data_IF_643712462229
#
_entry.id   IF_643712462229
#
_cell.length_a   1.000
_cell.length_b   1.000
_cell.length_c   1.000
_cell.angle_alpha   90.00
_cell.angle_beta   90.00
_cell.angle_gamma   90.00
#
_symmetry.space_group_name_H-M   'P 1'
#
loop_
_entity.id
_entity.type
_entity.pdbx_description
1 polymer ?
#
# COMPACT_ATOMS: atom_id res chain seq x y z
N UNK A 1 -14.66 18.85 11.01
CA UNK A 1 -16.13 18.81 10.82
C UNK A 1 -17.01 17.91 9.55
N UNK A 2 -16.24 18.76 8.51
CA UNK A 2 -17.00 18.02 7.05
C UNK A 2 -16.65 16.76 6.87
N UNK A 3 -15.11 16.24 7.24
CA UNK A 3 -14.53 14.93 6.72
C UNK A 3 -15.24 13.92 6.87
N UNK A 4 -16.41 13.15 6.92
CA UNK A 4 -17.38 12.09 7.28
C UNK A 4 -18.08 12.33 5.77
N UNK A 5 -18.79 13.55 5.64
CA UNK A 5 -19.37 14.11 4.51
C UNK A 5 -18.89 13.51 3.02
N UNK A 6 -16.98 14.10 3.00
CA UNK A 6 -16.64 13.99 1.30
C UNK A 6 -16.54 12.50 0.60
N UNK A 7 -16.54 11.25 1.84
CA UNK A 7 -16.76 10.10 1.45
C UNK A 7 -17.84 9.72 0.69
N UNK A 8 -19.04 10.65 0.73
CA UNK A 8 -20.58 10.29 0.24
C UNK A 8 -20.57 10.91 -1.02
N UNK A 9 -19.46 11.85 -1.70
CA UNK A 9 -19.50 12.72 -2.87
C UNK A 9 -19.02 11.37 -4.04
N UNK A 10 -18.06 10.66 -3.41
CA UNK A 10 -17.42 9.81 -4.67
C UNK A 10 -18.23 8.78 -5.87
N UNK A 11 -18.14 8.65 -6.63
CA UNK A 11 -18.75 7.88 -7.79
C UNK A 11 -18.45 6.29 -7.55
N UNK A 12 -19.78 5.60 -7.31
CA UNK A 12 -19.48 4.03 -6.93
C UNK A 12 -19.43 3.65 -5.36
N UNK A 13 -19.73 5.02 -4.63
CA UNK A 13 -19.84 4.63 -3.19
C UNK A 13 -21.48 4.44 -2.75
N UNK A 14 -22.30 3.94 -2.27
CA UNK A 14 -23.24 3.16 -1.32
C UNK A 14 -23.29 4.74 -0.65
N UNK A 15 -24.81 5.50 -0.65
CA UNK A 15 -24.58 6.81 0.03
C UNK A 15 -25.32 5.73 1.08
N UNK A 16 -24.39 5.54 2.74
CA UNK A 16 -24.80 5.41 3.94
C UNK A 16 -24.55 6.27 4.56
N UNK A 17 -25.88 6.93 5.18
CA UNK A 17 -25.99 8.35 6.62
C UNK A 17 -26.11 7.52 7.76
N UNK A 18 -25.25 7.43 8.59
CA UNK A 18 -24.81 6.87 9.69
C UNK A 18 -24.46 8.20 10.58
N UNK A 19 -24.17 7.88 12.17
CA UNK A 19 -23.93 8.66 13.10
C UNK A 19 -22.75 9.57 12.57
N UNK A 20 -22.04 8.92 12.49
CA UNK A 20 -20.66 10.25 11.92
C UNK A 20 -20.95 11.22 10.94
N UNK A 21 -21.94 11.03 9.86
CA UNK A 21 -22.33 11.68 9.05
C UNK A 21 -23.52 13.02 9.21
N UNK A 22 -24.08 12.44 9.98
CA UNK A 22 -25.63 12.86 10.69
C UNK A 22 -24.83 14.01 11.51
N UNK A 23 -23.99 13.63 12.59
CA UNK A 23 -23.07 14.03 13.77
C UNK A 23 -22.45 15.91 12.73
N UNK A 24 -21.63 15.42 11.63
CA UNK A 24 -20.80 16.00 11.05
C UNK A 24 -22.16 17.22 10.28
N UNK A 25 -23.07 16.78 9.83
CA UNK A 25 -24.35 17.74 9.32
C UNK A 25 -24.83 18.40 10.12
N UNK A 26 -25.08 17.97 11.53
CA UNK A 26 -25.71 18.96 12.40
C UNK A 26 -24.29 19.50 13.12
N UNK A 27 -23.09 19.40 13.33
CA UNK A 27 -22.09 20.12 13.73
C UNK A 27 -22.32 21.23 12.49
N UNK A 28 -22.12 20.87 11.32
CA UNK A 28 -22.41 22.38 10.39
C UNK A 28 -23.32 23.05 10.47
N UNK A 29 -24.37 22.44 11.21
CA UNK A 29 -25.68 23.44 11.20
C UNK A 29 -25.53 24.06 11.97
N UNK A 30 -24.76 23.72 13.48
CA UNK A 30 -24.90 24.74 14.75
C UNK A 30 -24.11 25.54 14.05
N UNK A 31 -22.77 25.36 13.45
CA UNK A 31 -21.19 26.20 13.24
C UNK A 31 -21.97 27.22 12.43
N UNK A 32 -22.97 27.57 11.81
CA UNK A 32 -23.60 28.40 10.85
C UNK A 32 -24.86 29.06 11.54
N UNK A 33 -25.00 28.43 12.72
CA UNK A 33 -26.28 29.60 13.63
C UNK A 33 -24.78 30.39 14.57
N UNK A 34 -24.28 30.11 14.97
CA UNK A 34 -23.32 30.71 15.78
C UNK A 34 -22.18 31.03 15.21
N UNK A 35 -22.29 31.37 13.88
CA UNK A 35 -21.26 32.07 12.81
C UNK A 35 -20.85 33.94 13.19
N UNK A 36 -19.44 33.57 13.62
CA UNK A 36 -18.91 35.56 14.13
C UNK A 36 -19.59 36.63 12.84
N UNK A 37 -19.23 37.63 13.46
CA UNK A 37 -19.04 38.66 12.45
C UNK A 37 -17.77 38.75 12.24
N UNK A 38 -17.72 38.56 10.65
CA UNK A 38 -16.17 38.81 9.68
C UNK A 38 -15.76 39.83 9.42
N UNK A 39 -14.39 40.60 9.78
CA UNK A 39 -13.65 41.86 9.89
C UNK A 39 -13.58 41.81 7.99
N UNK A 40 -14.02 43.01 7.53
CA UNK A 40 -13.16 43.18 6.24
C UNK A 40 -11.62 43.49 5.97
N UNK A 41 -10.95 43.04 5.36
CA UNK A 41 -9.41 42.98 5.33
C UNK A 41 -9.17 44.16 4.97
N UNK A 42 -8.35 44.98 6.63
CA UNK A 42 -8.05 46.29 6.22
C UNK A 42 -6.11 45.88 5.95
N UNK A 43 -6.21 46.54 4.49
CA UNK A 43 -4.35 46.28 3.62
C UNK A 43 -3.73 47.36 4.47
N UNK A 44 -3.86 48.46 5.55
CA UNK A 44 -3.07 49.39 6.37
C UNK A 44 -2.49 48.71 7.58
N UNK A 45 -3.21 47.76 7.95
CA UNK A 45 -2.74 46.97 9.13
C UNK A 45 -1.75 45.44 8.89
N UNK A 46 -1.47 45.08 9.65
CA UNK A 46 -0.50 44.06 9.74
C UNK A 46 -1.53 42.74 10.19
N UNK A 47 -1.52 41.25 9.75
CA UNK A 47 -2.25 40.32 10.11
C UNK A 47 -1.67 39.30 10.60
N UNK A 48 -2.65 39.15 11.98
CA UNK A 48 -2.47 37.52 12.46
C UNK A 48 -3.12 36.10 12.19
N UNK A 49 -2.48 35.16 11.94
CA UNK A 49 -3.01 33.92 11.28
C UNK A 49 -2.89 32.76 12.51
N UNK A 50 -3.29 32.27 13.25
CA UNK A 50 -3.62 31.46 14.11
C UNK A 50 -3.76 29.81 13.38
N UNK A 51 -2.47 28.70 13.99
CA UNK A 51 -2.70 28.04 13.23
C UNK A 51 -2.73 26.71 14.05
N UNK A 52 -3.70 25.56 13.84
CA UNK A 52 -3.70 24.54 14.34
C UNK A 52 -4.11 23.30 13.69
N UNK A 53 -3.41 22.00 13.78
CA UNK A 53 -3.31 20.89 12.77
C UNK A 53 -3.82 19.57 13.60
N UNK A 54 -5.41 18.73 13.39
CA UNK A 54 -5.32 17.85 14.18
C UNK A 54 -5.85 16.94 12.91
N UNK A 55 -5.48 16.12 12.97
CA UNK A 55 -5.86 14.27 12.27
C UNK A 55 -5.55 14.45 11.02
N UNK A 56 -4.57 15.30 10.19
CA UNK A 56 -4.53 15.72 9.09
C UNK A 56 -5.09 16.66 8.29
N UNK A 57 -5.81 17.60 8.87
CA UNK A 57 -6.71 18.91 8.79
C UNK A 57 -5.57 19.70 9.56
N UNK A 58 -5.74 20.70 8.41
CA UNK A 58 -4.77 22.13 8.75
C UNK A 58 -6.08 23.12 9.10
N UNK A 59 -6.35 23.99 10.04
CA UNK A 59 -7.33 24.84 10.93
C UNK A 59 -6.85 26.16 11.35
N UNK A 60 -7.39 27.19 11.33
CA UNK A 60 -6.80 28.39 11.68
C UNK A 60 -7.90 29.48 11.03
N UNK A 61 -7.67 30.21 12.18
CA UNK A 61 -8.23 32.21 11.97
C UNK A 61 -7.29 32.89 11.49
N UNK A 62 -7.44 33.96 10.40
CA UNK A 62 -6.65 35.11 10.03
C UNK A 62 -7.50 36.21 10.73
N UNK A 63 -6.97 37.12 11.69
CA UNK A 63 -7.29 37.91 12.09
C UNK A 63 -6.53 39.25 11.83
N UNK A 64 -6.99 40.35 12.70
CA UNK A 64 -6.72 42.05 12.38
C UNK A 64 -7.39 42.57 13.87
N UNK A 65 -6.17 43.40 14.11
CA UNK A 65 -6.57 44.17 15.34
C UNK A 65 -7.36 45.40 15.36
N UNK A 66 -8.51 45.22 16.09
CA UNK A 66 -9.63 46.37 15.91
C UNK A 66 -9.85 46.89 18.04
N UNK A 67 -8.37 47.59 18.02
CA UNK A 67 -8.42 48.21 19.79
C UNK A 67 -6.99 47.61 20.02
N UNK A 68 -7.84 46.99 21.48
CA UNK A 68 -6.87 45.82 22.13
C UNK A 68 -7.73 43.99 21.64
N UNK A 69 -8.60 44.34 20.53
CA UNK A 69 -9.22 42.89 20.47
C UNK A 69 -8.38 42.34 18.81
N UNK A 70 -8.85 41.04 18.88
CA UNK A 70 -8.49 40.26 17.84
C UNK A 70 -9.50 39.99 17.23
N UNK A 71 -9.66 40.76 15.73
CA UNK A 71 -10.98 40.36 15.31
C UNK A 71 -10.81 39.51 13.81
N UNK A 72 -11.93 38.62 13.90
CA UNK A 72 -11.82 37.39 12.88
C UNK A 72 -11.60 38.02 11.27
N UNK A 73 -10.95 37.78 10.23
CA UNK A 73 -11.65 38.60 8.76
C UNK A 73 -11.97 37.10 8.11
N UNK A 74 -11.14 35.88 8.38
CA UNK A 74 -11.77 34.59 7.66
C UNK A 74 -11.28 33.93 8.89
N UNK A 75 -12.12 32.61 8.37
CA UNK A 75 -11.44 30.76 8.78
C UNK A 75 -10.95 30.15 7.66
N UNK A 76 -9.63 30.10 8.08
CA UNK A 76 -9.16 28.86 7.01
C UNK A 76 -8.87 26.93 7.25
N UNK A 77 -9.26 26.15 6.49
CA UNK A 77 -8.85 25.08 7.05
C UNK A 77 -8.92 24.31 5.53
N UNK A 78 -7.82 23.30 5.76
CA UNK A 78 -7.80 22.18 4.64
C UNK A 78 -7.09 20.93 4.99
N UNK A 79 -7.81 19.86 4.46
CA UNK A 79 -7.00 18.74 4.31
C UNK A 79 -5.36 18.78 3.66
N UNK A 80 -4.55 17.76 4.72
CA UNK A 80 -3.16 17.89 4.07
C UNK A 80 -3.46 17.21 2.73
N UNK A 81 -2.12 16.77 2.24
CA UNK A 81 -1.82 15.67 1.17
C UNK A 81 -1.30 14.44 2.08
N UNK A 82 -2.27 13.00 1.30
CA UNK A 82 -1.27 12.39 1.78
C UNK A 82 0.24 11.87 2.20
N UNK A 83 1.21 12.61 1.66
CA UNK A 83 2.14 12.65 2.32
C UNK A 83 2.69 13.59 3.51
N UNK A 84 2.39 14.85 3.49
CA UNK A 84 1.87 14.73 5.07
C UNK A 84 1.36 14.84 5.94
N UNK A 85 -0.17 14.32 5.49
CA UNK A 85 -0.88 13.40 6.78
C UNK A 85 0.22 12.30 7.33
N UNK A 86 0.58 11.83 6.86
CA UNK A 86 1.50 10.58 7.27
C UNK A 86 2.65 11.07 8.03
N UNK A 87 2.98 12.56 7.86
CA UNK A 87 4.36 12.96 9.12
C UNK A 87 3.89 12.76 10.87
N UNK A 88 4.95 12.93 11.63
CA UNK A 88 4.78 13.10 12.66
C UNK A 88 4.21 14.69 13.10
N UNK A 89 3.80 14.83 14.08
CA UNK A 89 3.04 15.96 14.42
C UNK A 89 3.42 17.27 14.42
N UNK A 90 4.80 17.68 14.68
CA UNK A 90 5.43 18.71 14.32
C UNK A 90 5.74 18.86 12.81
N UNK A 91 6.07 17.82 11.79
CA UNK A 91 5.69 18.50 10.74
C UNK A 91 4.47 18.40 9.10
N UNK A 92 3.42 17.46 10.59
CA UNK A 92 2.31 17.92 10.42
C UNK A 92 1.76 19.53 10.69
N UNK A 93 1.97 20.27 11.71
CA UNK A 93 2.12 21.44 11.48
C UNK A 93 2.60 22.25 10.85
N UNK A 94 3.83 22.09 10.61
CA UNK A 94 4.77 23.12 9.08
C UNK A 94 4.08 23.04 8.00
N UNK A 95 3.26 21.66 7.37
CA UNK A 95 2.81 21.42 6.65
C UNK A 95 1.31 21.98 6.33
N UNK A 96 0.88 22.16 7.70
CA UNK A 96 -0.80 23.19 7.93
C UNK A 96 -0.57 24.57 7.96
N UNK A 97 1.11 25.05 8.34
CA UNK A 97 1.27 26.38 8.16
C UNK A 97 1.83 26.97 6.94
N UNK A 98 2.40 26.21 6.19
CA UNK A 98 2.28 26.46 4.85
C UNK A 98 1.35 26.41 3.70
N UNK A 99 0.39 25.45 4.16
CA UNK A 99 -1.08 25.15 3.39
C UNK A 99 -1.67 26.29 3.58
N UNK A 100 -2.33 27.13 5.12
CA UNK A 100 -2.61 28.34 5.37
C UNK A 100 -2.12 29.23 4.65
N UNK A 101 -1.02 29.54 5.31
CA UNK A 101 -0.27 31.11 4.53
C UNK A 101 -0.20 30.97 3.60
N UNK A 102 -0.16 30.00 2.60
CA UNK A 102 -0.43 30.26 1.02
C UNK A 102 -2.23 30.67 1.11
N UNK A 103 -2.90 30.14 1.48
CA UNK A 103 -4.52 30.17 0.86
C UNK A 103 -4.39 31.88 1.83
N UNK A 104 -4.02 32.01 3.06
CA UNK A 104 -3.77 33.77 3.47
C UNK A 104 -3.59 34.47 2.53
N UNK A 105 -2.80 34.38 1.91
CA UNK A 105 -2.00 35.54 0.65
C UNK A 105 -3.20 35.88 -0.34
N UNK A 106 -4.09 35.16 -0.61
CA UNK A 106 -5.11 35.77 -1.17
C UNK A 106 -5.88 36.81 -0.87
N UNK A 107 -6.11 36.82 0.49
CA UNK A 107 -7.17 37.52 1.63
C UNK A 107 -5.66 39.17 1.80
N UNK A 108 -4.31 38.74 2.28
CA UNK A 108 -3.77 39.37 2.77
C UNK A 108 -2.82 40.34 1.52
N UNK A 109 -2.84 39.81 0.46
CA UNK A 109 -2.33 40.69 -0.96
C UNK A 109 -0.78 41.00 -0.36
N UNK A 110 0.14 40.27 0.19
CA UNK A 110 1.40 40.36 0.36
C UNK A 110 1.99 41.30 1.83
N UNK A 111 0.67 41.49 2.16
CA UNK A 111 0.79 42.66 3.68
C UNK A 111 1.38 41.69 4.99
N UNK A 112 1.96 42.68 5.99
CA UNK A 112 2.69 41.52 6.81
C UNK A 112 1.82 40.99 7.45
N UNK A 113 2.48 39.74 7.86
CA UNK A 113 1.87 38.36 8.79
C UNK A 113 2.36 37.86 9.58
N UNK A 114 1.94 37.66 10.77
CA UNK A 114 2.30 37.14 12.14
C UNK A 114 1.91 35.52 12.12
N UNK A 115 2.12 34.95 12.33
CA UNK A 115 1.63 33.30 12.57
C UNK A 115 2.06 33.10 14.08
N UNK A 116 0.90 32.43 14.46
CA UNK A 116 0.85 31.79 15.90
C UNK A 116 0.96 30.22 15.50
N UNK A 117 1.14 29.52 16.15
CA UNK A 117 0.99 28.18 16.51
C UNK A 117 1.12 27.41 17.93
N UNK A 118 0.77 26.41 17.98
CA UNK A 118 1.03 25.42 19.19
C UNK A 118 2.53 25.09 19.44
N UNK A 119 3.13 25.04 18.00
CA UNK A 119 4.60 24.05 18.13
C UNK A 119 5.60 24.97 17.73
N UNK A 120 6.77 25.13 18.42
CA UNK A 120 8.15 25.61 17.78
C UNK A 120 8.73 25.38 16.70
N UNK A 121 7.80 25.36 15.31
CA UNK A 121 8.23 24.63 14.23
C UNK A 121 9.46 25.41 13.72
N UNK A 122 9.74 27.27 13.82
CA UNK A 122 10.54 27.70 13.28
C UNK A 122 12.23 27.44 13.14
N UNK A 123 12.60 26.84 14.38
CA UNK A 123 14.12 25.89 14.54
C UNK A 123 13.86 24.68 13.32
N UNK A 124 12.95 24.00 13.34
CA UNK A 124 12.82 23.15 12.48
C UNK A 124 12.90 23.37 10.95
N UNK A 125 11.82 24.37 10.74
CA UNK A 125 12.40 25.01 9.38
C UNK A 125 13.48 25.55 8.70
N UNK A 126 14.21 25.72 9.61
CA UNK A 126 15.73 26.62 9.27
C UNK A 126 16.88 25.12 9.67
N UNK A 127 16.55 24.34 10.04
CA UNK A 127 17.15 22.99 10.11
C UNK A 127 16.63 21.72 10.01
N UNK A 128 15.86 21.73 8.92
CA UNK A 128 15.01 20.44 8.67
C UNK A 128 15.53 18.85 8.92
N UNK A 129 15.35 18.11 9.88
CA UNK A 129 15.60 16.49 9.40
C UNK A 129 16.29 16.14 8.41
N UNK A 130 16.96 15.56 7.79
CA UNK A 130 17.13 14.97 6.62
C UNK A 130 16.30 14.03 5.90
N UNK A 131 15.82 13.45 6.88
CA UNK A 131 15.07 11.98 6.14
C UNK A 131 13.48 12.17 5.80
N UNK A 132 12.61 13.04 6.88
CA UNK A 132 11.27 13.30 6.44
C UNK A 132 10.95 14.00 5.26
N UNK A 133 11.01 14.87 4.67
CA UNK A 133 10.78 16.03 3.96
C UNK A 133 11.69 15.67 2.42
N UNK A 134 11.63 15.71 1.44
CA UNK A 134 12.37 15.95 0.17
C UNK A 134 12.77 16.97 0.14
N UNK A 135 14.50 17.69 -0.74
CA UNK A 135 14.98 19.17 -0.83
C UNK A 135 14.10 19.98 -1.26
N UNK A 136 12.70 19.34 -2.57
CA UNK A 136 12.45 19.94 -3.28
C UNK A 136 11.25 20.73 -2.42
N UNK A 137 10.63 19.86 -1.07
CA UNK A 137 9.18 20.44 -0.42
C UNK A 137 9.77 21.44 0.21
N UNK A 138 10.81 21.55 1.22
CA UNK A 138 11.90 22.43 1.89
C UNK A 138 12.08 23.52 1.70
N UNK A 139 12.53 23.39 0.64
CA UNK A 139 13.06 24.84 -0.29
C UNK A 139 11.68 25.05 -0.31
N UNK A 140 10.81 24.57 -0.98
CA UNK A 140 9.72 25.09 -1.09
C UNK A 140 8.82 26.01 0.20
N UNK A 141 8.87 25.09 1.52
CA UNK A 141 8.19 25.68 2.56
C UNK A 141 9.59 27.00 3.35
N UNK A 142 10.44 27.02 2.79
CA UNK A 142 11.25 27.61 3.74
C UNK A 142 11.58 29.11 2.79
N UNK A 143 11.19 28.59 1.41
CA UNK A 143 11.16 30.28 0.39
C UNK A 143 9.54 31.09 0.76
N UNK A 144 8.68 29.96 1.03
CA UNK A 144 7.40 30.67 1.46
C UNK A 144 7.36 31.55 2.76
N UNK A 145 7.80 30.36 4.48
CA UNK A 145 8.06 30.59 5.39
C UNK A 145 8.85 31.75 6.19
N UNK A 146 10.44 31.82 5.85
CA UNK A 146 11.44 32.33 6.09
C UNK A 146 11.32 33.85 5.19
N UNK A 147 10.78 34.08 4.19
CA UNK A 147 10.56 35.59 4.11
C UNK A 147 10.27 36.22 4.84
N UNK A 148 11.29 36.94 5.81
CA UNK A 148 11.11 37.95 6.75
C UNK A 148 10.30 39.27 6.41
N UNK A 149 10.46 39.75 5.08
CA UNK A 149 9.95 40.92 5.06
C UNK A 149 8.37 40.95 4.87
N UNK A 150 7.51 39.61 5.07
CA UNK A 150 6.43 39.34 4.93
C UNK A 150 5.61 38.56 6.02
N UNK A 151 6.73 37.95 6.65
CA UNK A 151 6.55 36.39 7.31
C UNK A 151 7.05 36.39 8.72
N UNK A 152 6.36 36.65 10.09
CA UNK A 152 7.21 36.75 10.90
C UNK A 152 6.53 35.53 11.98
N UNK A 153 7.35 35.27 12.52
CA UNK A 153 6.82 33.77 13.93
C UNK A 153 6.01 34.90 15.49
N UNK A 154 5.32 34.29 15.42
CA UNK A 154 5.10 34.91 17.11
C UNK A 154 5.21 34.11 18.01
N UNK A 155 4.51 34.13 19.30
CA UNK A 155 5.57 33.30 20.38
C UNK A 155 3.99 32.51 20.47
N UNK A 156 4.38 31.21 20.55
CA UNK A 156 3.71 30.17 20.67
C UNK A 156 2.50 29.89 21.47
N UNK A 157 1.15 29.77 21.44
CA UNK A 157 -0.10 29.60 22.14
C UNK A 157 -1.05 28.32 21.24
N UNK A 158 -1.50 28.09 22.77
CA UNK A 158 -2.62 27.02 23.09
C UNK A 158 -3.89 27.72 22.54
N UNK A 159 -5.05 27.41 21.38
CA UNK A 159 -5.99 27.67 20.72
C UNK A 159 -7.00 27.03 21.38
N UNK A 160 -8.14 28.02 21.46
CA UNK A 160 -9.44 27.66 21.65
C UNK A 160 -9.97 26.89 20.68
N UNK A 161 -10.77 25.38 21.14
CA UNK A 161 -11.29 24.34 20.14
C UNK A 161 -12.33 24.91 19.32
N UNK A 162 -13.07 26.14 19.61
CA UNK A 162 -14.23 26.42 19.12
C UNK A 162 -13.86 27.46 18.58
N UNK A 163 -12.89 28.84 19.08
CA UNK A 163 -13.07 29.93 18.46
C UNK A 163 -11.26 29.91 17.56
N UNK A 164 -10.79 29.04 17.59
CA UNK A 164 -9.81 28.97 17.36
C UNK A 164 -8.36 30.48 17.61
N UNK A 165 -9.05 31.14 18.56
CA UNK A 165 -8.17 32.39 19.36
C UNK A 165 -7.19 31.79 20.42
N UNK A 166 -6.52 32.82 21.17
CA UNK A 166 -5.06 32.47 21.52
C UNK A 166 -5.92 32.43 22.84
N UNK A 167 -5.86 31.18 24.05
CA UNK A 167 -6.07 31.34 25.48
C UNK A 167 -4.93 32.05 26.40
N UNK A 168 -5.37 32.35 27.36
CA UNK A 168 -4.60 32.77 27.99
C UNK A 168 -3.88 31.74 29.26
N UNK A 169 -2.63 30.99 28.96
CA UNK A 169 -1.56 30.49 30.00
C UNK A 169 -0.43 29.76 29.03
N UNK A 170 0.18 30.05 29.68
CA UNK A 170 1.75 28.82 29.00
C UNK A 170 1.38 27.90 28.18
N UNK A 171 1.90 27.75 27.00
CA UNK A 171 1.38 26.72 26.21
C UNK A 171 2.47 25.23 26.59
N UNK A 172 2.06 24.22 26.44
CA UNK A 172 2.94 22.94 26.91
C UNK A 172 3.68 22.88 25.11
N UNK A 173 4.46 23.39 26.18
CA UNK A 173 5.41 23.54 25.23
C UNK A 173 6.70 22.24 24.89
N UNK A 174 6.92 21.34 24.05
CA UNK A 174 7.58 20.42 23.60
C UNK A 174 8.63 21.19 22.45
N UNK A 175 9.82 20.18 22.59
CA UNK A 175 10.77 20.27 21.59
C UNK A 175 10.65 19.57 20.94
N UNK A 176 10.34 20.45 19.03
CA UNK A 176 9.49 19.64 18.00
C UNK A 176 11.31 18.83 17.43
N UNK A 177 12.53 19.34 17.55
CA UNK A 177 13.58 18.77 17.49
C UNK A 177 13.41 17.41 17.85
N UNK A 178 13.33 16.90 19.78
CA UNK A 178 13.10 15.93 20.32
C UNK A 178 12.29 15.36 19.89
N UNK A 179 11.09 16.15 19.67
CA UNK A 179 9.61 15.21 19.00
C UNK A 179 10.09 14.45 17.88
N UNK A 180 10.83 15.17 16.72
CA UNK A 180 11.09 14.47 15.64
C UNK A 180 12.16 13.22 16.05
N UNK A 181 13.52 13.42 17.25
CA UNK A 181 14.32 12.50 17.36
C UNK A 181 13.70 11.16 17.57
N UNK A 182 12.70 10.72 18.55
CA UNK A 182 11.94 10.15 19.36
C UNK A 182 10.97 9.59 18.05
N UNK A 183 10.49 10.15 17.42
CA UNK A 183 9.63 9.94 16.09
C UNK A 183 10.42 8.82 15.25
N UNK A 184 11.52 8.91 15.53
CA UNK A 184 12.47 7.91 14.12
C UNK A 184 12.65 6.36 14.24
N UNK A 185 12.38 6.05 13.39
CA UNK A 185 12.30 4.44 13.29
C UNK A 185 10.78 4.03 13.84
N UNK A 186 11.15 2.71 12.94
CA UNK A 186 9.91 1.60 13.41
C UNK A 186 10.46 0.79 14.65
N UNK A 187 11.63 1.44 14.98
CA UNK A 187 12.11 0.28 16.07
C UNK A 187 13.58 1.24 16.48
N UNK A 188 13.10 1.67 17.10
CA UNK A 188 15.13 2.75 17.97
C UNK A 188 16.21 2.16 17.94
N UNK A 189 16.52 0.85 17.77
CA UNK A 189 17.91 0.13 18.06
C UNK A 189 17.98 -0.30 16.44
N UNK A 190 17.38 0.16 15.41
CA UNK A 190 17.64 -0.71 14.19
C UNK A 190 18.49 0.43 13.54
N UNK A 191 19.62 -0.18 12.79
CA UNK A 191 20.66 0.78 12.61
C UNK A 191 21.32 -0.30 11.00
N UNK A 192 21.78 0.87 10.03
CA UNK A 192 22.13 0.62 9.15
C UNK A 192 24.01 0.23 9.24
N UNK A 193 24.20 -0.23 10.26
CA UNK A 193 25.68 -0.79 10.56
C UNK A 193 25.80 -2.32 10.63
N UNK A 194 26.44 -3.57 10.20
CA UNK A 194 26.80 -4.24 11.07
C UNK A 194 26.64 -4.70 12.71
N UNK A 195 25.72 -4.88 13.69
CA UNK A 195 25.81 -5.51 14.98
C UNK A 195 27.13 -5.64 15.30
N UNK A 196 27.92 -5.59 16.30
CA UNK A 196 29.40 -6.36 16.44
C UNK A 196 29.15 -7.25 17.12
N UNK A 197 27.93 -8.46 17.50
CA UNK A 197 27.82 -9.48 18.10
C UNK A 197 26.33 -9.91 17.66
N UNK A 198 26.48 -10.33 16.24
CA UNK A 198 25.00 -11.03 15.55
C UNK A 198 25.22 -12.61 16.00
N UNK A 199 23.98 -13.13 16.32
CA UNK A 199 23.58 -14.15 16.54
C UNK A 199 23.54 -14.84 15.02
N UNK A 200 22.85 -14.11 14.17
CA UNK A 200 22.68 -14.73 12.23
C UNK A 200 23.32 -13.17 11.60
N UNK A 201 23.86 -13.51 10.42
CA UNK A 201 24.24 -12.64 9.47
C UNK A 201 23.71 -13.71 8.12
N UNK A 202 22.58 -12.83 7.56
CA UNK A 202 21.74 -13.47 6.53
C UNK A 202 22.09 -12.23 5.87
N UNK A 203 21.26 -12.80 4.00
CA UNK A 203 21.14 -11.88 2.78
C UNK A 203 20.21 -12.60 2.44
N UNK A 204 19.53 -11.72 1.99
CA UNK A 204 17.77 -11.98 1.52
C UNK A 204 18.06 -10.94 -0.10
N UNK A 205 17.13 -12.20 -0.57
CA UNK A 205 17.12 -11.86 -2.33
C UNK A 205 15.58 -11.73 -2.44
N UNK A 206 15.29 -11.27 -3.42
CA UNK A 206 13.43 -11.28 -4.47
C UNK A 206 13.33 -11.57 -6.00
N UNK A 207 13.52 -12.58 -6.58
CA UNK A 207 13.85 -12.49 -7.56
C UNK A 207 12.09 -13.06 -8.39
N UNK A 208 12.27 -11.71 -10.13
CA UNK A 208 10.89 -11.91 -10.73
C UNK A 208 11.60 -12.02 -11.76
N UNK A 209 11.27 -12.62 -12.52
CA UNK A 209 11.14 -12.60 -14.44
C UNK A 209 10.63 -13.76 -14.90
N UNK A 210 10.71 -13.45 -16.08
CA UNK A 210 9.87 -14.00 -17.60
C UNK A 210 10.41 -15.43 -17.72
N UNK A 211 9.77 -16.35 -18.01
CA UNK A 211 9.78 -17.91 -17.82
C UNK A 211 9.37 -18.53 -18.54
N UNK A 212 9.27 -19.01 -20.33
CA UNK A 212 8.17 -19.54 -21.20
C UNK A 212 7.37 -18.85 -21.16
N UNK A 213 7.17 -17.76 -20.95
CA UNK A 213 6.08 -16.64 -21.16
C UNK A 213 5.29 -16.11 -19.80
N UNK A 214 5.75 -17.00 -19.18
CA UNK A 214 4.80 -16.69 -17.41
C UNK A 214 5.63 -15.98 -16.61
N UNK A 215 5.22 -15.08 -15.40
CA UNK A 215 5.74 -14.47 -14.77
C UNK A 215 6.31 -15.11 -13.58
N UNK A 216 7.80 -15.56 -13.22
CA UNK A 216 7.73 -16.56 -12.01
C UNK A 216 8.40 -15.71 -11.14
N UNK A 217 8.21 -15.73 -9.84
CA UNK A 217 9.03 -15.25 -8.95
C UNK A 217 9.48 -16.23 -7.54
N UNK A 218 10.26 -15.72 -6.83
CA UNK A 218 10.90 -16.34 -5.83
C UNK A 218 11.50 -15.62 -4.58
N UNK A 219 11.90 -15.64 -3.34
CA UNK A 219 12.25 -15.45 -2.33
C UNK A 219 13.28 -15.99 -1.91
N UNK A 220 14.32 -15.85 -1.33
CA UNK A 220 15.24 -16.43 -0.86
C UNK A 220 16.28 -15.57 0.92
N UNK A 221 16.30 -16.13 1.81
CA UNK A 221 17.19 -15.88 2.63
C UNK A 221 18.61 -16.89 2.91
N UNK A 222 19.48 -16.28 3.11
CA UNK A 222 20.84 -17.25 3.22
C UNK A 222 21.40 -16.62 3.91
N UNK A 223 22.54 -17.47 4.24
CA UNK A 223 24.03 -17.43 4.65
C UNK A 223 24.95 -17.07 3.49
N UNK A 224 26.03 -17.23 4.10
CA UNK A 224 27.53 -16.81 2.83
C UNK A 224 27.49 -18.49 2.42
N UNK A 225 27.21 -19.63 3.26
CA UNK A 225 27.31 -20.96 2.62
C UNK A 225 26.00 -21.75 2.11
N UNK A 226 24.95 -21.43 3.17
CA UNK A 226 23.69 -22.25 3.39
C UNK A 226 22.67 -21.86 3.02
N UNK A 227 21.54 -21.77 2.05
CA UNK A 227 19.69 -21.68 1.93
C UNK A 227 19.67 -21.82 3.57
N UNK A 228 18.94 -20.65 4.33
CA UNK A 228 18.45 -20.60 5.20
C UNK A 228 17.12 -21.20 5.23
N UNK A 229 15.89 -20.01 4.18
CA UNK A 229 15.04 -20.63 3.30
C UNK A 229 15.11 -20.25 2.02
N UNK A 230 14.04 -20.65 1.29
CA UNK A 230 13.65 -20.11 0.05
C UNK A 230 12.49 -20.75 -0.48
N UNK A 231 11.16 -20.01 -1.08
CA UNK A 231 10.24 -20.44 -1.69
C UNK A 231 10.38 -19.77 -3.18
N UNK A 232 9.16 -20.48 -3.50
CA UNK A 232 8.54 -20.01 -4.92
C UNK A 232 7.21 -18.64 -4.72
N UNK A 233 7.09 -17.85 -5.20
CA UNK A 233 6.04 -17.07 -5.14
C UNK A 233 5.00 -17.13 -5.99
N UNK A 234 3.97 -16.98 -5.97
CA UNK A 234 2.77 -16.97 -6.78
C UNK A 234 2.91 -16.41 -8.16
N UNK A 235 2.42 -16.95 -9.43
CA UNK A 235 2.65 -16.26 -10.74
C UNK A 235 2.25 -14.67 -10.35
N UNK A 236 2.92 -14.01 -11.06
CA UNK A 236 2.74 -12.31 -11.60
C UNK A 236 3.37 -11.57 -10.27
N UNK A 237 3.96 -12.00 -9.42
CA UNK A 237 4.50 -11.68 -8.18
C UNK A 237 5.61 -10.67 -8.92
N UNK A 238 5.89 -9.19 -8.69
CA UNK A 238 6.54 -8.46 -8.86
C UNK A 238 7.80 -8.29 -7.90
N UNK A 239 9.40 -8.32 -8.54
CA UNK A 239 10.39 -7.93 -7.88
C UNK A 239 10.38 -7.52 -6.59
N UNK A 240 9.71 -6.39 -6.50
CA UNK A 240 9.66 -5.44 -5.20
C UNK A 240 9.25 -6.13 -4.20
N UNK A 241 7.80 -7.24 -4.22
CA UNK A 241 7.19 -7.46 -3.87
C UNK A 241 7.71 -8.77 -2.68
N UNK A 242 8.53 -9.66 -4.09
CA UNK A 242 9.38 -10.53 -3.41
C UNK A 242 10.48 -10.22 -2.69
N UNK A 243 10.93 -8.97 -2.77
CA UNK A 243 11.98 -8.22 -1.79
C UNK A 243 11.37 -8.30 -0.59
N UNK A 244 10.27 -7.39 -0.35
CA UNK A 244 9.74 -6.98 0.96
C UNK A 244 9.54 -9.09 1.31
N UNK A 245 8.81 -9.96 0.98
CA UNK A 245 8.66 -11.04 1.72
C UNK A 245 9.74 -12.03 1.43
N UNK A 246 10.97 -11.96 0.72
CA UNK A 246 12.49 -12.59 1.73
C UNK A 246 12.28 -11.66 3.11
N UNK A 247 12.52 -10.38 3.09
CA UNK A 247 13.28 -9.80 4.13
C UNK A 247 12.27 -10.10 5.56
N UNK A 248 11.00 -9.89 5.38
CA UNK A 248 9.78 -10.18 5.71
C UNK A 248 10.14 -11.49 6.85
N UNK A 249 10.64 -12.61 6.18
CA UNK A 249 10.50 -14.09 6.29
C UNK A 249 12.01 -14.02 6.93
N UNK A 250 13.27 -13.35 7.00
CA UNK A 250 14.14 -12.98 7.58
C UNK A 250 14.00 -12.46 9.00
N UNK A 251 12.93 -11.76 9.29
CA UNK A 251 12.93 -11.11 10.29
C UNK A 251 12.16 -12.26 11.12
N UNK A 252 10.98 -12.85 11.29
CA UNK A 252 10.87 -13.72 11.17
C UNK A 252 11.39 -15.08 11.56
N UNK A 253 12.47 -15.39 11.14
CA UNK A 253 12.79 -16.69 11.02
C UNK A 253 14.24 -16.23 12.42
N UNK A 254 14.31 -15.30 12.55
CA UNK A 254 15.45 -13.84 13.76
C UNK A 254 14.40 -13.63 14.79
N UNK A 255 13.15 -14.47 15.09
CA UNK A 255 12.73 -14.16 16.49
C UNK A 255 13.47 -14.74 17.76
N UNK A 256 13.57 -13.18 18.65
CA UNK A 256 14.02 -13.51 19.89
C UNK A 256 15.87 -13.20 19.97
N UNK A 257 16.52 -13.19 18.46
CA UNK A 257 17.69 -13.30 18.46
C UNK A 257 18.27 -11.98 17.11
N UNK A 258 19.64 -11.91 17.62
CA UNK A 258 20.35 -10.42 17.52
C UNK A 258 20.74 -10.53 15.63
N UNK A 259 20.18 -10.34 14.89
CA UNK A 259 20.07 -10.36 13.18
C UNK A 259 21.07 -9.30 12.33
N UNK A 260 21.63 -9.58 11.62
CA UNK A 260 22.37 -8.54 10.79
C UNK A 260 21.84 -9.16 9.21
N UNK A 261 20.95 -8.50 8.65
CA UNK A 261 20.50 -8.53 6.92
C UNK A 261 20.73 -7.99 6.23
N UNK A 262 21.27 -8.32 5.06
CA UNK A 262 21.78 -7.72 3.97
C UNK A 262 20.83 -7.89 2.97
N UNK A 263 20.31 -6.69 2.15
CA UNK A 263 20.11 -6.66 0.73
C UNK A 263 19.96 -5.72 -0.10
N UNK A 264 19.86 -5.75 -1.13
CA UNK A 264 20.00 -5.50 -2.39
C UNK A 264 19.00 -4.27 -2.94
N UNK A 265 17.83 -4.81 -2.59
CA UNK A 265 16.29 -3.78 -2.41
C UNK A 265 16.88 -2.34 -1.53
N UNK A 266 16.42 -2.00 -2.54
CA UNK A 266 17.01 0.01 -1.68
C UNK A 266 15.65 0.30 -1.43
N UNK A 267 14.67 -0.27 -2.33
CA UNK A 267 12.54 0.13 -1.80
C UNK A 267 13.12 -0.78 -0.64
N UNK A 268 13.28 -1.99 -0.18
CA UNK A 268 13.05 -3.17 0.90
C UNK A 268 13.70 -1.92 2.03
N UNK A 269 14.92 -2.14 1.81
CA UNK A 269 15.60 -1.27 2.99
C UNK A 269 15.11 0.45 3.27
N UNK A 270 14.68 0.91 2.44
CA UNK A 270 13.97 2.18 2.80
C UNK A 270 12.60 1.88 2.97
N UNK A 271 12.00 1.03 3.18
CA UNK A 271 10.53 0.66 3.43
C UNK A 271 10.96 0.52 4.88
N UNK A 272 11.54 -0.28 5.15
CA UNK A 272 12.31 -1.01 6.79
C UNK A 272 12.81 0.59 7.69
N UNK A 273 13.67 1.57 6.92
CA UNK A 273 14.49 2.14 7.95
C UNK A 273 14.08 3.63 7.83
N UNK A 274 12.97 3.99 6.70
CA UNK A 274 12.41 5.61 6.77
C UNK A 274 10.77 5.51 6.47
N UNK A 275 10.67 5.04 5.65
CA UNK A 275 8.80 4.92 5.18
C UNK A 275 8.33 3.78 5.73
N UNK A 276 9.14 3.55 7.16
CA UNK A 276 7.60 2.33 7.71
C UNK A 276 6.71 2.62 8.09
N UNK A 277 7.05 3.43 9.32
CA UNK A 277 6.19 4.48 9.79
C UNK A 277 5.52 5.49 9.51
N UNK A 278 6.06 6.10 8.59
CA UNK A 278 5.00 6.84 7.32
C UNK A 278 4.17 6.33 6.70
N UNK A 279 4.34 5.09 6.14
CA UNK A 279 2.98 4.42 5.79
C UNK A 279 1.57 3.94 6.68
N UNK A 280 2.25 2.99 8.10
CA UNK A 280 1.45 3.20 8.82
C UNK A 280 0.50 4.21 8.93
N UNK A 281 1.25 5.72 9.12
CA UNK A 281 0.40 6.63 9.53
C UNK A 281 -0.14 7.69 8.28
N UNK A 282 0.06 6.91 6.96
CA UNK A 282 -0.75 7.38 6.35
C UNK A 282 -1.82 6.34 5.71
N UNK A 283 -2.48 5.40 6.69
CA UNK A 283 -3.41 4.67 6.01
C UNK A 283 -2.91 3.78 5.20
N UNK A 284 -1.43 3.61 4.71
CA UNK A 284 -1.07 2.70 3.23
C UNK A 284 -1.70 3.28 1.96
N UNK A 285 -2.27 4.71 1.92
CA UNK A 285 -2.01 5.39 1.03
C UNK A 285 -0.71 5.85 -0.18
N UNK A 286 -0.72 6.22 -1.62
CA UNK A 286 -0.05 6.81 -1.93
C UNK A 286 -0.33 8.31 -1.92
N UNK A 287 0.70 9.28 -2.30
CA UNK A 287 -0.04 10.89 -2.72
C UNK A 287 -0.72 10.66 -3.20
N UNK A 288 -1.51 10.19 -4.13
CA UNK A 288 -2.55 10.40 -5.20
C UNK A 288 -3.78 9.77 -4.27
N UNK A 289 -3.95 9.22 -3.12
CA UNK A 289 -4.48 8.74 -1.86
C UNK A 289 -5.60 7.37 -2.65
N UNK A 290 -4.56 6.16 -3.53
CA UNK A 290 -4.64 4.98 -4.22
C UNK A 290 -4.04 4.25 -2.59
N UNK A 291 -4.77 3.11 -2.99
CA UNK A 291 -4.11 1.80 -2.04
C UNK A 291 -2.21 1.47 -2.48
N UNK A 292 -1.54 1.87 -2.00
CA UNK A 292 0.04 1.02 -2.31
C UNK A 292 -0.12 -0.25 -2.63
N UNK A 293 0.05 -0.45 -3.91
CA UNK A 293 0.29 -1.72 -4.53
C UNK A 293 0.98 -2.94 -3.49
N UNK A 294 1.71 -2.62 -2.97
CA UNK A 294 1.68 -3.60 -1.88
C UNK A 294 1.64 -4.11 0.03
N UNK A 295 0.74 -3.41 -0.15
CA UNK A 295 0.03 -2.68 1.32
C UNK A 295 0.60 -4.00 2.59
N UNK A 296 -0.24 -5.01 2.10
CA UNK A 296 -0.29 -6.47 2.84
C UNK A 296 1.41 -6.53 3.65
N UNK A 297 2.20 -6.68 2.33
CA UNK A 297 3.74 -7.36 2.54
C UNK A 297 4.74 -6.23 3.30
N UNK A 298 3.85 -4.94 3.24
CA UNK A 298 4.78 -3.82 3.48
C UNK A 298 4.07 -3.55 5.03
N UNK A 299 2.72 -4.15 5.66
CA UNK A 299 2.66 -4.37 7.03
C UNK A 299 2.86 -5.24 7.51
N UNK A 300 2.99 -6.42 6.98
CA UNK A 300 3.65 -7.83 7.78
C UNK A 300 5.16 -7.42 8.16
N UNK A 301 6.02 -7.01 6.93
CA UNK A 301 7.30 -6.61 7.32
C UNK A 301 7.71 -5.38 8.21
N UNK A 302 6.55 -4.84 8.55
CA UNK A 302 6.83 -3.54 9.49
C UNK A 302 6.34 -4.28 11.18
N UNK A 303 5.33 -5.29 11.09
CA UNK A 303 5.16 -6.41 12.27
C UNK A 303 6.38 -6.67 12.57
N UNK A 304 6.80 -7.62 11.56
CA UNK A 304 8.04 -8.26 11.55
C UNK A 304 9.67 -7.34 12.19
N UNK A 305 9.91 -6.48 11.70
CA UNK A 305 10.88 -5.80 12.55
C UNK A 305 10.94 -5.40 14.22
N UNK A 306 9.94 -5.70 14.91
CA UNK A 306 10.02 -5.98 15.94
C UNK A 306 10.42 -7.68 16.73
N UNK A 307 10.13 -8.79 16.26
CA UNK A 307 10.74 -9.87 16.61
C UNK A 307 11.76 -10.03 16.83
N UNK A 308 13.33 -9.68 16.35
CA UNK A 308 13.83 -9.86 16.69
C UNK A 308 14.92 -8.91 17.57
N UNK A 309 15.64 -9.39 18.61
CA UNK A 309 15.76 -8.78 19.95
C UNK A 309 16.95 -7.87 19.51
N UNK A 310 17.99 -8.04 18.92
CA UNK A 310 18.21 -6.69 18.27
C UNK A 310 18.61 -6.71 16.47
N UNK A 311 18.39 -5.53 15.85
CA UNK A 311 18.32 -5.62 14.59
C UNK A 311 19.27 -4.71 13.75
N UNK A 312 20.15 -4.94 12.75
CA UNK A 312 20.73 -4.26 11.64
C UNK A 312 19.72 -4.61 9.67
N UNK A 313 19.44 -3.63 9.63
CA UNK A 313 19.37 -4.00 8.47
C UNK A 313 20.21 -3.27 7.14
N UNK A 314 20.68 -4.04 6.45
CA UNK A 314 22.20 -3.17 5.41
C UNK A 314 22.06 -3.66 3.99
N UNK A 315 21.96 -1.95 3.69
CA UNK A 315 21.97 -1.77 1.74
C UNK A 315 22.85 -2.16 1.19
N UNK A 316 23.37 -3.19 0.12
CA UNK A 316 23.78 -3.88 -0.39
C UNK A 316 23.98 -3.16 -1.80
N UNK A 317 25.07 -3.02 -2.82
CA UNK A 317 24.72 -3.01 -3.73
C UNK A 317 24.41 -4.49 -4.76
N UNK A 318 23.45 -4.51 -5.82
CA UNK A 318 23.18 -5.42 -6.40
C UNK A 318 24.14 -5.73 -7.45
N UNK A 319 24.24 -7.02 -7.78
CA UNK A 319 25.56 -7.85 -9.28
C UNK A 319 27.01 -7.66 -8.97
N UNK A 320 27.11 -7.44 -7.64
CA UNK A 320 28.64 -7.12 -7.46
C UNK A 320 29.36 -8.46 -7.85
N UNK A 321 30.58 -7.99 -8.68
CA UNK A 321 31.65 -8.82 -9.15
C UNK A 321 32.46 -8.90 -8.43
N UNK A 322 32.59 -8.64 -7.06
CA UNK A 322 33.91 -8.74 -5.98
C UNK A 322 33.53 -9.82 -5.63
N UNK A 323 34.81 -10.08 -4.32
CA UNK A 323 34.69 -11.36 -3.82
C UNK A 323 34.65 -11.11 -2.34
N UNK A 324 34.31 -9.60 -1.91
CA UNK A 324 33.81 -9.42 -0.33
C UNK A 324 32.64 -10.64 0.00
N UNK A 325 32.70 -10.43 1.35
CA UNK A 325 32.06 -11.34 2.18
C UNK A 325 30.35 -11.12 2.24
N UNK A 326 30.24 -9.61 1.61
CA UNK A 326 28.60 -9.16 0.96
C UNK A 326 28.46 -9.82 -0.51
N UNK A 327 29.45 -9.79 -1.12
CA UNK A 327 29.23 -9.87 -2.48
C UNK A 327 28.61 -11.57 -2.76
N UNK A 328 29.54 -12.42 -1.97
CA UNK A 328 29.38 -13.88 -2.00
C UNK A 328 27.75 -13.85 -1.21
N UNK A 329 27.62 -13.71 -0.37
CA UNK A 329 26.18 -13.38 0.14
C UNK A 329 25.14 -13.59 -0.62
N UNK A 330 25.16 -11.78 -1.03
CA UNK A 330 23.88 -11.51 -2.24
C UNK A 330 23.84 -12.64 -3.20
N UNK A 331 25.24 -12.85 -3.98
CA UNK A 331 25.38 -13.92 -4.81
C UNK A 331 24.87 -15.00 -4.51
N UNK A 332 24.86 -15.86 -3.44
CA UNK A 332 24.01 -16.68 -2.96
C UNK A 332 22.55 -16.86 -2.89
N UNK A 333 22.01 -15.59 -2.43
CA UNK A 333 20.74 -15.24 -2.04
C UNK A 333 20.40 -15.25 -3.89
N UNK A 334 20.71 -13.85 -4.41
CA UNK A 334 20.16 -14.32 -6.04
C UNK A 334 19.86 -15.55 -6.68
N UNK A 335 21.18 -16.44 -6.68
CA UNK A 335 20.93 -17.67 -7.37
C UNK A 335 19.40 -18.26 -6.43
N UNK A 336 19.35 -18.52 -5.10
CA UNK A 336 18.86 -19.18 -4.34
C UNK A 336 17.29 -18.68 -4.77
N UNK A 337 17.35 -17.44 -4.72
CA UNK A 337 15.64 -17.12 -4.97
C UNK A 337 15.09 -17.38 -6.66
N UNK A 338 16.22 -17.37 -7.81
CA UNK A 338 16.29 -17.65 -9.01
C UNK A 338 15.68 -19.46 -9.09
N UNK A 339 16.40 -20.20 -8.18
CA UNK A 339 16.23 -21.22 -8.34
C UNK A 339 14.78 -21.58 -7.76
N UNK A 340 14.18 -21.12 -6.55
CA UNK A 340 13.18 -21.19 -5.75
C UNK A 340 12.21 -20.86 -6.62
N UNK A 341 12.12 -19.41 -7.36
CA UNK A 341 10.91 -19.23 -8.78
C UNK A 341 10.90 -20.15 -9.80
N UNK A 342 12.09 -21.42 -9.62
CA UNK A 342 11.74 -21.89 -10.94
C UNK A 342 11.09 -23.64 -10.68
N UNK A 343 11.97 -23.72 -9.21
CA UNK A 343 10.92 -24.80 -8.42
C UNK A 343 9.39 -24.76 -8.56
N UNK A 344 8.78 -25.61 -10.03
CA UNK A 344 6.79 -25.38 -9.92
C UNK A 344 6.81 -26.07 -8.34
N UNK A 345 5.64 -25.65 -7.90
CA UNK A 345 4.61 -26.44 -6.62
C UNK A 345 4.20 -27.92 -6.61
N UNK A 346 5.49 -28.49 -6.76
CA UNK A 346 5.37 -30.33 -6.81
C UNK A 346 4.98 -30.37 -4.98
N UNK A 347 3.95 -29.90 -4.77
CA UNK A 347 3.22 -30.23 -3.14
C UNK A 347 1.65 -29.37 -3.52
N UNK A 348 1.01 -30.23 -4.19
CA UNK A 348 -0.35 -30.95 -4.15
C UNK A 348 -0.71 -31.69 -6.02
N UNK A 349 -0.19 -32.46 -6.58
CA UNK A 349 -1.09 -33.18 -7.75
C UNK A 349 0.24 -34.92 -6.90
N UNK A 350 -0.99 -35.39 -6.00
CA UNK A 350 -0.33 -36.88 -6.00
C UNK A 350 0.17 -37.38 -6.98
N UNK A 351 1.42 -38.06 -6.16
CA UNK A 351 2.27 -39.31 -6.91
C UNK A 351 0.87 -40.28 -7.66
N UNK A 352 0.72 -39.63 -9.16
CA UNK A 352 0.78 -40.61 -10.10
C UNK A 352 1.90 -41.41 -10.76
N UNK A 353 2.57 -42.11 -10.35
CA UNK A 353 3.53 -42.83 -10.88
C UNK A 353 2.57 -43.28 -12.33
N UNK A 354 3.37 -43.53 -13.52
CA UNK A 354 2.77 -44.11 -14.45
C UNK A 354 2.46 -45.53 -14.41
N UNK A 355 1.71 -46.06 -13.56
CA UNK A 355 0.91 -47.32 -13.16
C UNK A 355 -0.14 -47.49 -14.73
N UNK A 356 0.99 -48.16 -15.11
CA UNK A 356 0.66 -49.38 -16.66
C UNK A 356 -1.00 -50.16 -16.54
N UNK A 357 -1.72 -49.39 -15.54
CA UNK A 357 -3.19 -50.31 -15.64
C UNK A 357 -4.39 -49.26 -15.83
N UNK A 358 -5.18 -49.47 -16.68
CA UNK A 358 -6.24 -49.14 -16.60
C UNK A 358 -7.22 -49.59 -15.31
N UNK A 359 -7.58 -48.52 -14.72
CA UNK A 359 -9.65 -48.51 -15.06
C UNK A 359 -10.23 -47.26 -14.69
N UNK A 360 -10.08 -46.86 -15.80
CA UNK A 360 -11.12 -45.41 -15.43
C UNK A 360 -12.72 -46.53 -15.64
N UNK A 361 -13.47 -45.79 -14.66
CA UNK A 361 -14.94 -46.52 -14.67
C UNK A 361 -15.51 -46.03 -16.47
N UNK A 362 -16.13 -46.77 -17.19
CA UNK A 362 -17.03 -46.59 -18.33
C UNK A 362 -17.89 -45.47 -18.10
N UNK A 363 -17.81 -44.53 -19.20
CA UNK A 363 -18.55 -42.97 -19.07
C UNK A 363 -20.16 -43.69 -18.89
N UNK A 364 -20.76 -43.09 -18.05
CA UNK A 364 -22.59 -43.08 -18.05
C UNK A 364 -23.36 -42.44 -18.84
N UNK A 365 -23.49 -42.47 -20.27
CA UNK A 365 -23.75 -42.02 -21.15
C UNK A 365 -25.62 -41.99 -20.98
N UNK A 366 -26.12 -40.95 -21.33
CA UNK A 366 -27.26 -40.55 -20.63
C UNK A 366 -28.53 -41.29 -22.04
N UNK A 367 -29.42 -41.69 -21.79
CA UNK A 367 -30.21 -42.04 -23.24
C UNK A 367 -30.43 -40.98 -24.78
N UNK A 368 -30.37 -39.72 -23.58
CA UNK A 368 -30.32 -38.69 -24.60
C UNK A 368 -28.64 -38.08 -25.27
N UNK A 369 -27.48 -38.76 -24.71
CA UNK A 369 -26.46 -38.31 -25.27
C UNK A 369 -25.96 -39.46 -26.47
N UNK A 370 -26.58 -40.89 -26.17
CA UNK A 370 -26.55 -41.95 -26.83
C UNK A 370 -27.52 -41.40 -28.41
N UNK A 371 -29.25 -41.25 -28.07
CA UNK A 371 -29.09 -40.89 -29.35
C UNK A 371 -28.77 -39.23 -30.17
N UNK A 372 -27.92 -38.67 -29.20
CA UNK A 372 -26.85 -37.29 -30.27
C UNK A 372 -26.11 -38.23 -31.03
N UNK A 373 -24.92 -38.80 -30.32
CA UNK A 373 -23.89 -39.75 -30.25
C UNK A 373 -24.63 -40.69 -32.24
N UNK A 374 -25.54 -41.48 -31.94
CA UNK A 374 -25.99 -42.21 -33.04
C UNK A 374 -25.96 -41.50 -34.37
N UNK A 375 -26.71 -40.16 -34.65
CA UNK A 375 -27.32 -39.36 -35.38
C UNK A 375 -25.82 -38.28 -35.58
N UNK A 376 -24.65 -38.53 -34.70
CA UNK A 376 -22.92 -37.98 -35.35
C UNK A 376 -22.59 -39.34 -35.83
N UNK A 377 -22.90 -40.06 -36.16
CA UNK A 377 -22.55 -41.73 -36.23
C UNK A 377 -21.40 -42.01 -35.81
N UNK A 378 -21.25 -41.75 -34.61
CA UNK A 378 -20.33 -42.46 -33.98
C UNK A 378 -20.17 -43.81 -33.57
N UNK A 379 -18.96 -44.30 -33.13
CA UNK A 379 -18.92 -45.06 -32.54
C UNK A 379 -18.86 -46.01 -31.27
N UNK A 380 -19.01 -46.92 -30.99
CA UNK A 380 -19.43 -47.62 -29.64
C UNK A 380 -17.96 -48.91 -29.71
N UNK A 381 -17.01 -48.66 -28.77
CA UNK A 381 -16.38 -49.33 -28.24
C UNK A 381 -16.88 -50.70 -27.45
N UNK A 382 -16.13 -51.64 -27.26
CA UNK A 382 -16.46 -53.15 -26.77
C UNK A 382 -16.31 -52.60 -25.27
N UNK A 383 -15.62 -51.36 -24.25
CA UNK A 383 -15.33 -51.07 -23.15
C UNK A 383 -16.82 -49.87 -22.92
N UNK A 384 -17.79 -50.29 -23.49
CA UNK A 384 -18.79 -48.73 -23.61
C UNK A 384 -18.87 -47.81 -23.79
N UNK A 385 -17.47 -47.04 -24.31
CA UNK A 385 -17.66 -45.65 -24.17
C UNK A 385 -17.60 -45.71 -25.90
N UNK A 386 -18.15 -44.38 -26.19
CA UNK A 386 -18.35 -43.90 -27.31
C UNK A 386 -17.30 -43.35 -28.07
N UNK A 387 -16.88 -43.39 -29.24
CA UNK A 387 -15.36 -42.80 -30.27
C UNK A 387 -16.27 -41.90 -31.29
N UNK A 388 -15.57 -40.94 -31.47
CA UNK A 388 -16.41 -39.66 -32.56
C UNK A 388 -14.92 -39.37 -33.14
N UNK A 389 -14.74 -39.14 -34.34
CA UNK A 389 -13.52 -38.69 -34.92
C UNK A 389 -12.13 -39.08 -34.75
N UNK A 390 -11.76 -40.30 -34.25
CA UNK A 390 -10.92 -41.04 -33.61
C UNK A 390 -10.87 -40.64 -31.54
N UNK A 391 -11.48 -39.83 -31.42
CA UNK A 391 -11.45 -39.16 -29.86
C UNK A 391 -12.82 -40.08 -29.09
N UNK A 392 -12.83 -40.20 -27.83
CA UNK A 392 -13.19 -40.39 -26.88
C UNK A 392 -13.70 -39.45 -26.48
N UNK A 393 -15.45 -40.03 -26.48
CA UNK A 393 -16.49 -38.56 -26.36
C UNK A 393 -17.09 -38.92 -24.64
N UNK A 394 -16.69 -37.38 -23.84
CA UNK A 394 -17.06 -37.18 -23.01
C UNK A 394 -18.49 -37.25 -22.80
N UNK A 395 -19.15 -37.17 -22.12
CA UNK A 395 -20.89 -37.68 -21.70
C UNK A 395 -21.15 -35.86 -21.42
N UNK A 396 -22.50 -35.66 -22.22
CA UNK A 396 -23.25 -34.27 -21.88
C UNK A 396 -22.95 -33.53 -20.15
N UNK A 397 -23.09 -34.67 -19.49
CA UNK A 397 -23.50 -34.10 -18.00
C UNK A 397 -21.99 -33.74 -17.56
N UNK A 398 -21.11 -34.35 -18.31
CA UNK A 398 -19.41 -34.11 -17.18
C UNK A 398 -18.99 -32.61 -18.48
N UNK A 399 -19.10 -32.55 -19.77
CA UNK A 399 -19.03 -31.81 -20.41
C UNK A 399 -19.09 -30.43 -19.58
N UNK A 400 -21.18 -30.37 -19.09
CA UNK A 400 -21.54 -29.21 -18.41
C UNK A 400 -20.86 -28.82 -16.77
N UNK A 401 -20.36 -29.91 -16.13
CA UNK A 401 -20.31 -29.35 -15.06
C UNK A 401 -18.54 -28.42 -15.39
N UNK A 402 -17.65 -29.35 -16.20
CA UNK A 402 -16.10 -29.37 -16.54
C UNK A 402 -16.28 -27.51 -16.67
N UNK A 403 -16.91 -27.31 -18.31
CA UNK A 403 -17.24 -25.84 -18.81
C UNK A 403 -17.68 -24.81 -17.71
N UNK A 404 -18.83 -25.34 -16.73
CA UNK A 404 -19.22 -24.17 -15.84
C UNK A 404 -18.20 -24.21 -14.65
N UNK A 405 -17.42 -25.20 -14.33
CA UNK A 405 -16.24 -25.12 -13.19
C UNK A 405 -15.50 -24.49 -13.93
N UNK A 406 -14.85 -24.58 -14.60
CA UNK A 406 -14.16 -23.41 -15.52
C UNK A 406 -14.39 -22.21 -15.54
N UNK A 407 -15.63 -22.31 -16.44
CA UNK A 407 -16.28 -20.28 -16.42
C UNK A 407 -15.74 -19.62 -15.08
N UNK A 408 -16.42 -20.27 -13.58
CA UNK A 408 -16.69 -19.56 -12.45
C UNK A 408 -15.01 -19.49 -11.73
N UNK A 409 -14.42 -20.42 -12.70
CA UNK A 409 -12.83 -19.79 -11.68
C UNK A 409 -12.21 -18.92 -12.43
N UNK A 410 -12.07 -18.83 -13.98
CA UNK A 410 -11.67 -17.71 -14.83
C UNK A 410 -12.26 -17.02 -15.47
N UNK A 411 -13.69 -16.76 -14.59
CA UNK A 411 -14.42 -15.78 -15.14
C UNK A 411 -14.12 -15.20 -17.23
N UNK A 412 -14.16 -15.76 -17.66
CA UNK A 412 -13.46 -15.95 -19.58
C UNK A 412 -14.58 -15.85 -20.02
N UNK A 413 -14.47 -14.69 -20.98
CA UNK A 413 -15.41 -14.44 -22.24
C UNK A 413 -16.09 -16.08 -22.63
N UNK A 414 -16.95 -16.38 -23.38
CA UNK A 414 -17.66 -17.55 -24.14
C UNK A 414 -16.50 -17.68 -25.66
N UNK A 415 -15.89 -16.66 -25.75
CA UNK A 415 -14.90 -17.01 -26.78
C UNK A 415 -13.47 -17.48 -26.41
N UNK A 416 -13.20 -16.99 -25.33
CA UNK A 416 -11.55 -17.13 -24.68
C UNK A 416 -12.16 -18.83 -23.73
N UNK A 417 -13.37 -19.01 -23.34
CA UNK A 417 -13.38 -20.12 -23.16
C UNK A 417 -13.32 -21.24 -24.41
N UNK A 418 -13.71 -20.93 -25.61
CA UNK A 418 -14.04 -21.70 -27.09
C UNK A 418 -12.51 -21.71 -26.87
N UNK A 419 -11.68 -21.29 -26.76
CA UNK A 419 -10.13 -20.91 -27.42
C UNK A 419 -9.57 -21.99 -26.51
N UNK A 420 -10.14 -22.05 -25.35
CA UNK A 420 -9.22 -22.79 -24.38
C UNK A 420 -9.33 -24.21 -24.15
N UNK A 421 -10.88 -24.79 -24.70
CA UNK A 421 -11.47 -25.79 -24.81
C UNK A 421 -11.38 -26.53 -25.88
N UNK A 422 -10.79 -26.13 -27.21
CA UNK A 422 -10.14 -26.49 -28.27
C UNK A 422 -9.09 -27.10 -28.25
N UNK A 423 -8.04 -26.59 -27.34
CA UNK A 423 -6.89 -27.24 -26.59
C UNK A 423 -7.09 -29.08 -25.99
N UNK A 424 -7.90 -28.67 -25.29
CA UNK A 424 -8.90 -30.01 -24.57
C UNK A 424 -9.19 -31.36 -25.84
N UNK A 425 -10.13 -30.73 -26.67
CA UNK A 425 -10.49 -31.20 -28.07
C UNK A 425 -9.77 -32.30 -28.52
N UNK A 426 -8.39 -31.90 -28.26
CA UNK A 426 -7.13 -32.33 -29.12
C UNK A 426 -6.83 -34.08 -28.61
N UNK A 427 -7.34 -33.77 -27.37
CA UNK A 427 -7.76 -35.47 -26.65
C UNK A 427 -8.96 -35.86 -26.82
N UNK A 428 -9.71 -35.55 -26.47
CA UNK A 428 -11.29 -35.82 -25.95
C UNK A 428 -12.41 -35.05 -26.71
N UNK A 429 -13.64 -35.36 -27.00
CA UNK A 429 -14.50 -34.73 -27.81
C UNK A 429 -15.62 -34.54 -26.91
N UNK A 430 -16.06 -33.22 -26.80
CA UNK A 430 -16.89 -32.41 -25.34
C UNK A 430 -18.35 -32.58 -25.91
N UNK A 431 -19.10 -33.45 -25.73
CA UNK A 431 -20.51 -33.81 -26.30
C UNK A 431 -21.02 -32.51 -25.72
N UNK A 432 -22.40 -31.57 -27.00
CA UNK A 432 -22.53 -30.31 -26.48
C UNK A 432 -22.04 -29.26 -26.01
N UNK A 433 -20.66 -29.24 -26.12
CA UNK A 433 -19.96 -28.00 -25.57
C UNK A 433 -20.56 -26.68 -26.19
N UNK A 434 -20.62 -26.38 -27.20
CA UNK A 434 -21.16 -25.29 -28.00
C UNK A 434 -22.44 -24.60 -27.55
N UNK A 435 -23.33 -25.36 -26.99
CA UNK A 435 -24.91 -25.46 -26.24
C UNK A 435 -24.82 -24.49 -25.00
N UNK A 436 -23.78 -25.61 -24.42
CA UNK A 436 -23.46 -25.16 -22.92
C UNK A 436 -23.07 -23.75 -22.80
N UNK A 437 -21.88 -23.48 -23.36
CA UNK A 437 -21.21 -21.74 -23.66
C UNK A 437 -22.53 -21.19 -23.99
N UNK A 438 -23.02 -21.33 -25.42
CA UNK A 438 -24.25 -20.36 -25.02
C UNK A 438 -25.02 -20.35 -23.90
N UNK A 439 -25.98 -21.09 -23.29
CA UNK A 439 -26.13 -21.18 -22.34
C UNK A 439 -26.01 -20.25 -21.29
N UNK A 440 -24.15 -20.20 -20.72
CA UNK A 440 -23.73 -19.60 -19.78
C UNK A 440 -23.50 -18.36 -20.38
N UNK A 441 -23.80 -17.74 -21.42
CA UNK A 441 -24.03 -16.24 -21.87
C UNK A 441 -25.54 -15.29 -21.20
N UNK A 442 -26.23 -16.26 -20.90
CA UNK A 442 -27.95 -15.90 -20.61
C UNK A 442 -28.60 -16.25 -19.18
N UNK A 443 -27.25 -16.23 -18.45
CA UNK A 443 -27.90 -16.67 -16.96
C UNK A 443 -26.45 -15.07 -16.14
N UNK A 444 -27.49 -14.01 -15.94
CA UNK A 444 -26.59 -13.07 -15.67
C UNK A 444 -25.94 -13.49 -14.08
N UNK A 445 -24.95 -13.11 -13.98
CA UNK A 445 -23.95 -13.93 -12.11
C UNK A 445 -25.24 -13.36 -11.21
N UNK A 446 -25.71 -14.11 -10.68
CA UNK A 446 -26.18 -13.96 -8.73
C UNK A 446 -24.96 -14.09 -8.26
#
# INVERSE_FOLDING_TARGET
MAAPLYPLTRPGVAFKWEEPQKKAFTDIKKALLESPALGLPDLAKPFELFIDEKEGYAKGVLTQKLGPWRRPTAYLSKKLDPVASGWPPCLRMIAAIALLVKDSHKLTLGQPLTIHAPHAVEAVIRQPPDRWLTNARMTHYQTMLLDKDRVHFGPLVTLNPATLLPLPGEPEAHDCLQVLAEAHGARSDLTDQPLPSPDHIWFTDGSSFLHQGERRAGAAVTTENQVVWAQALPPGTSAQRAELIALTQALKLAEGKRLTVYTDSRYAFATAHIHGEIYRRRGLLTSEGKDIKNKEEILALLRALHLPAALSIIHCPGHQKGDSFEARGNRRADLAAREAALTTDTTNLLALEPTNDHPFPSWDYEQRDIQTLEKLGAAKEPNGDWTYEGKTVIPYRVTKYLVTFLHKMTHLSSKKMRELLEREEEFNFLLGKNDILKQLIYRPSN
#
